data_IF_410754328853
#
_entry.id   IF_410754328853
#
_cell.length_a   1.000
_cell.length_b   1.000
_cell.length_c   1.000
_cell.angle_alpha   90.00
_cell.angle_beta   90.00
_cell.angle_gamma   90.00
#
_symmetry.space_group_name_H-M   'P 1'
#
loop_
_entity.id
_entity.type
_entity.pdbx_description
1 polymer ?
#
# COMPACT_ATOMS: atom_id res chain seq x y z
N UNK A 1 11.15 -12.75 -0.44
CA UNK A 1 10.50 -12.47 0.81
C UNK A 1 9.58 -11.64 1.25
N UNK A 2 8.76 -11.86 2.01
CA UNK A 2 6.92 -11.33 1.84
C UNK A 2 7.65 -9.75 1.96
N UNK A 3 6.43 -9.13 1.73
CA UNK A 3 6.07 -7.57 2.07
C UNK A 3 5.70 -7.34 3.85
N UNK A 4 5.16 -8.54 3.98
CA UNK A 4 5.15 -8.12 5.79
C UNK A 4 6.08 -8.34 6.58
N UNK A 5 7.59 -9.72 6.00
CA UNK A 5 8.29 -9.91 6.16
C UNK A 5 9.47 -8.79 6.59
N UNK A 6 9.55 -8.17 5.35
CA UNK A 6 10.11 -6.80 5.24
C UNK A 6 10.00 -5.48 6.06
N UNK A 7 8.69 -5.43 6.84
CA UNK A 7 7.75 -4.68 7.12
C UNK A 7 8.24 -4.98 8.92
N UNK A 8 8.13 -6.34 9.00
CA UNK A 8 8.45 -6.70 10.76
C UNK A 8 9.48 -7.50 10.76
N UNK A 9 10.36 -7.72 9.84
CA UNK A 9 11.39 -8.19 9.89
C UNK A 9 12.71 -7.47 10.26
N UNK A 10 13.68 -7.56 10.26
CA UNK A 10 14.95 -6.45 10.53
C UNK A 10 14.64 -5.31 9.84
N UNK A 11 14.59 -5.66 8.64
CA UNK A 11 14.88 -4.13 7.96
C UNK A 11 14.01 -3.11 8.19
N UNK A 12 12.95 -3.78 8.16
CA UNK A 12 11.28 -2.62 8.55
C UNK A 12 11.68 -1.95 10.38
N UNK A 13 11.92 -3.11 11.53
CA UNK A 13 12.15 -2.72 12.84
C UNK A 13 13.82 -1.23 12.54
N UNK A 14 15.06 -2.05 12.01
CA UNK A 14 16.18 -0.89 11.68
C UNK A 14 15.25 0.26 11.21
N UNK A 15 14.23 0.56 10.20
CA UNK A 15 14.43 1.88 9.39
C UNK A 15 13.40 2.74 10.47
N UNK A 16 12.24 1.65 11.38
CA UNK A 16 11.56 2.33 12.10
C UNK A 16 12.01 2.74 13.60
N UNK A 17 13.39 2.43 13.81
CA UNK A 17 14.17 2.68 14.76
C UNK A 17 14.94 4.00 14.31
N UNK A 18 15.44 4.55 12.99
CA UNK A 18 15.53 6.21 12.53
C UNK A 18 14.87 6.92 12.51
N UNK A 19 13.77 6.15 12.29
CA UNK A 19 12.69 7.28 11.76
C UNK A 19 11.96 7.71 13.09
N UNK A 20 12.24 7.15 13.75
CA UNK A 20 12.23 7.82 15.46
C UNK A 20 12.79 8.41 16.18
N UNK A 21 13.77 7.77 16.02
CA UNK A 21 15.29 8.84 16.28
C UNK A 21 15.35 10.21 15.36
N UNK A 22 15.33 10.10 14.42
CA UNK A 22 14.98 11.51 13.48
C UNK A 22 13.68 12.08 13.66
N UNK A 23 12.54 12.29 13.86
CA UNK A 23 11.49 12.49 13.74
C UNK A 23 10.21 12.30 14.91
N UNK A 24 11.07 11.31 16.09
CA UNK A 24 10.41 11.47 17.45
C UNK A 24 8.93 10.62 17.45
N UNK A 25 8.98 9.87 16.62
CA UNK A 25 7.68 8.81 15.97
C UNK A 25 8.14 7.69 16.42
N UNK A 26 6.78 7.15 17.64
CA UNK A 26 7.26 5.57 17.85
C UNK A 26 7.32 4.48 16.58
N UNK A 27 8.43 3.67 17.13
CA UNK A 27 8.11 2.42 15.97
C UNK A 27 6.67 1.85 15.46
N UNK A 28 6.02 1.77 16.14
CA UNK A 28 4.59 1.19 16.31
C UNK A 28 4.33 2.40 14.65
N UNK A 29 4.03 3.46 15.09
CA UNK A 29 3.46 4.30 14.36
C UNK A 29 4.21 4.35 12.81
N UNK A 30 4.94 4.39 12.81
CA UNK A 30 6.30 4.08 11.25
C UNK A 30 6.20 2.93 10.90
N UNK A 31 6.04 1.28 11.61
CA UNK A 31 5.27 0.01 11.07
C UNK A 31 3.93 0.32 10.48
N UNK A 32 3.05 0.99 10.95
CA UNK A 32 1.76 1.46 11.07
C UNK A 32 1.35 2.24 9.68
N UNK A 33 2.65 3.37 9.30
CA UNK A 33 2.20 4.10 8.04
C UNK A 33 2.99 3.31 6.99
N UNK A 34 4.06 2.56 7.34
CA UNK A 34 4.61 1.66 6.20
C UNK A 34 3.26 0.24 6.37
N UNK A 35 2.90 -0.18 6.44
CA UNK A 35 1.39 -1.23 6.66
C UNK A 35 0.43 -0.40 5.52
N UNK A 36 0.26 0.76 5.68
CA UNK A 36 -0.65 1.81 4.75
C UNK A 36 -0.10 2.15 3.42
N UNK A 37 1.24 2.35 3.91
CA UNK A 37 1.72 3.28 2.55
C UNK A 37 2.07 2.88 1.75
N UNK A 38 2.89 1.35 1.82
CA UNK A 38 3.21 0.19 1.22
C UNK A 38 2.70 -0.33 0.05
N UNK A 39 1.42 -0.37 0.55
CA UNK A 39 0.35 -1.33 -0.49
C UNK A 39 -0.29 0.11 -1.55
N UNK A 40 0.11 1.31 -0.73
CA UNK A 40 -0.74 2.23 -1.80
C UNK A 40 -0.09 2.58 -2.68
N UNK A 41 1.70 2.62 -2.15
CA UNK A 41 2.50 2.94 -3.19
C UNK A 41 2.64 2.10 -4.49
N UNK A 42 2.71 0.82 -3.81
CA UNK A 42 2.60 -0.19 -4.61
C UNK A 42 1.48 0.12 -6.03
N UNK A 43 0.12 0.55 -5.30
CA UNK A 43 -1.06 0.30 -6.20
C UNK A 43 -0.61 1.74 -7.38
N UNK A 44 -0.12 2.40 -6.93
CA UNK A 44 0.22 3.89 -7.91
C UNK A 44 0.87 3.71 -8.42
N UNK A 45 2.07 2.60 -8.38
CA UNK A 45 3.24 2.35 -9.57
C UNK A 45 2.60 0.92 -9.94
N UNK A 46 1.49 0.41 -9.63
CA UNK A 46 1.26 -0.44 -10.73
C UNK A 46 0.05 0.02 -12.01
N UNK A 47 -0.83 1.13 -11.19
CA UNK A 47 -1.50 2.40 -12.27
C UNK A 47 -0.62 3.01 -13.31
N UNK A 48 0.56 3.47 -12.22
CA UNK A 48 1.51 4.26 -13.54
C UNK A 48 2.12 2.61 -14.76
N UNK A 49 2.38 1.92 -14.01
CA UNK A 49 3.03 0.54 -14.97
C UNK A 49 2.54 0.57 -16.00
N UNK A 50 0.85 0.68 -16.52
CA UNK A 50 0.07 0.73 -17.14
C UNK A 50 0.72 1.28 -18.97
N UNK A 51 0.85 2.49 -18.65
CA UNK A 51 1.31 3.33 -19.47
C UNK A 51 2.64 2.41 -19.86
N UNK A 52 3.35 2.40 -21.13
CA UNK A 52 4.74 2.06 -21.48
C UNK A 52 5.89 2.19 -21.07
N UNK A 53 5.68 3.83 -21.26
CA UNK A 53 7.16 4.61 -20.95
C UNK A 53 7.01 4.18 -19.47
N UNK A 54 6.24 5.01 -18.82
CA UNK A 54 6.63 4.50 -16.98
C UNK A 54 6.83 3.03 -16.58
N UNK A 55 6.66 2.00 -17.20
CA UNK A 55 7.08 1.06 -17.18
C UNK A 55 8.45 0.78 -17.01
N UNK A 56 8.94 0.99 -18.79
CA UNK A 56 10.07 1.71 -18.79
C UNK A 56 11.16 2.49 -18.10
N UNK A 57 10.45 3.47 -17.71
CA UNK A 57 10.95 4.26 -16.66
C UNK A 57 11.38 3.40 -14.88
N UNK A 58 10.45 3.00 -14.57
CA UNK A 58 10.72 2.09 -13.09
C UNK A 58 11.16 1.55 -13.06
N UNK A 59 11.23 0.36 -14.54
CA UNK A 59 11.97 -0.47 -14.60
C UNK A 59 13.21 -0.14 -14.84
N UNK A 60 13.94 0.60 -15.65
CA UNK A 60 15.37 1.37 -15.54
C UNK A 60 15.80 2.00 -14.05
N UNK A 61 14.74 2.53 -13.34
CA UNK A 61 15.14 3.09 -12.07
C UNK A 61 15.73 1.96 -11.07
N UNK A 62 13.96 0.83 -11.01
CA UNK A 62 14.95 -0.66 -10.47
C UNK A 62 15.80 -0.91 -10.44
N UNK A 63 16.52 -1.00 -11.90
CA UNK A 63 17.95 -1.84 -12.26
C UNK A 63 19.27 -1.07 -11.51
N UNK A 64 19.03 0.49 -11.92
CA UNK A 64 20.30 1.13 -11.79
C UNK A 64 19.80 2.02 -10.21
N UNK A 65 19.27 2.52 -9.52
CA UNK A 65 19.03 3.29 -7.98
C UNK A 65 18.54 2.14 -7.14
N UNK A 66 17.29 1.14 -7.36
CA UNK A 66 16.59 0.37 -6.72
C UNK A 66 16.70 -1.23 -6.56
N UNK A 67 17.83 -1.78 -6.92
CA UNK A 67 18.04 -3.13 -6.70
C UNK A 67 18.01 -3.86 -5.47
N UNK A 68 17.39 -3.37 -4.51
CA UNK A 68 17.50 -3.59 -3.44
C UNK A 68 19.30 -3.66 -2.21
N UNK A 69 20.05 -3.01 -2.53
CA UNK A 69 21.10 -2.88 -1.88
C UNK A 69 20.85 -2.07 -0.42
N UNK A 70 19.78 -0.90 -0.96
CA UNK A 70 19.35 -0.17 0.60
C UNK A 70 19.03 -1.26 1.90
N UNK A 71 18.27 -2.19 0.85
CA UNK A 71 18.06 -3.78 2.27
C UNK A 71 18.98 -4.50 3.11
N UNK A 72 20.13 -4.04 2.77
CA UNK A 72 21.71 -4.72 3.41
C UNK A 72 21.78 -3.71 4.45
N UNK A 73 21.33 -2.25 3.84
CA UNK A 73 22.47 -0.98 4.58
C UNK A 73 21.14 -0.26 3.79
N UNK A 74 20.21 -0.09 5.72
CA UNK A 74 18.95 1.17 6.06
C UNK A 74 19.38 1.74 6.24
N UNK A 75 20.63 2.22 6.83
CA UNK A 75 21.02 3.54 7.59
C UNK A 75 21.51 4.72 6.08
N UNK A 76 21.43 4.25 5.13
CA UNK A 76 21.58 4.80 3.77
C UNK A 76 20.14 5.70 3.48
N UNK A 77 18.75 5.13 4.31
CA UNK A 77 17.67 5.66 3.99
C UNK A 77 17.67 6.99 3.95
N UNK A 78 18.24 7.63 5.30
CA UNK A 78 18.40 9.67 5.50
C UNK A 78 19.08 9.82 4.55
N UNK A 79 20.28 9.63 3.76
CA UNK A 79 21.13 9.76 2.75
C UNK A 79 20.27 10.11 1.54
N UNK A 80 19.01 9.28 1.28
CA UNK A 80 18.18 8.72 -0.06
C UNK A 80 17.05 9.71 0.07
N UNK A 81 16.93 10.46 1.66
CA UNK A 81 15.35 11.22 1.89
C UNK A 81 15.05 12.36 0.34
N UNK A 82 15.71 12.94 -0.01
CA UNK A 82 15.53 13.97 -1.18
C UNK A 82 15.53 12.97 -2.45
N UNK A 83 16.08 11.93 -2.79
CA UNK A 83 15.40 10.65 -3.74
C UNK A 83 13.90 10.44 -3.44
N UNK A 84 13.74 9.99 -2.54
CA UNK A 84 12.56 9.45 -1.91
C UNK A 84 11.47 10.28 -1.98
N UNK A 85 11.67 11.74 -2.43
CA UNK A 85 10.97 12.65 -1.86
C UNK A 85 10.42 12.96 -4.06
N UNK A 86 11.54 12.66 -4.12
CA UNK A 86 11.14 12.90 -5.78
C UNK A 86 10.36 12.20 -6.42
N UNK A 87 10.78 10.48 -5.82
CA UNK A 87 10.09 8.83 -6.10
C UNK A 87 8.43 9.27 -5.92
N UNK A 88 8.28 9.90 -4.74
CA UNK A 88 7.10 10.08 -4.15
C UNK A 88 6.37 11.35 -4.98
N UNK A 89 6.81 12.20 -5.36
CA UNK A 89 6.40 13.35 -6.06
C UNK A 89 6.13 12.68 -7.63
N UNK A 90 6.98 11.71 -8.22
CA UNK A 90 6.69 10.78 -9.71
C UNK A 90 5.80 10.43 -9.56
N UNK A 91 5.24 9.70 -8.24
CA UNK A 91 3.87 7.97 -8.06
C UNK A 91 3.13 8.98 -7.87
N UNK A 92 2.68 9.97 -7.09
CA UNK A 92 1.32 10.47 -6.63
C UNK A 92 1.39 11.51 -7.22
N UNK A 93 2.39 12.55 -7.62
CA UNK A 93 2.18 14.04 -8.85
C UNK A 93 1.18 14.82 -7.48
N UNK A 94 0.15 15.36 -8.39
CA UNK A 94 -1.11 16.38 -7.59
C UNK A 94 -1.63 15.65 -6.50
N UNK A 95 -1.75 14.42 -6.29
CA UNK A 95 -2.55 13.31 -5.37
C UNK A 95 -1.90 13.68 -3.71
N UNK A 96 -0.42 13.76 -3.78
CA UNK A 96 0.77 13.92 -3.01
C UNK A 96 -0.18 14.64 -1.57
N UNK A 97 -0.46 15.53 -1.36
CA UNK A 97 -1.59 16.17 -0.10
C UNK A 97 -2.12 15.97 0.08
N UNK A 98 -3.18 14.77 -0.85
CA UNK A 98 -4.97 13.99 -0.27
C UNK A 98 -4.20 12.38 0.37
N UNK A 99 -3.10 12.18 0.01
CA UNK A 99 -2.16 10.62 0.35
C UNK A 99 -1.78 11.24 1.86
N UNK A 100 -0.68 11.96 1.82
CA UNK A 100 -0.55 12.72 3.03
C UNK A 100 -1.27 12.73 4.40
N UNK A 101 -2.29 13.38 4.00
CA UNK A 101 -3.20 13.83 4.65
C UNK A 101 -4.31 13.11 5.02
N UNK A 102 -4.43 11.47 4.71
CA UNK A 102 -5.18 10.04 4.77
C UNK A 102 -3.97 9.24 5.52
N UNK A 103 -3.06 9.70 5.31
CA UNK A 103 -1.99 8.47 6.13
C UNK A 103 -1.52 9.72 7.52
N UNK A 104 -1.96 10.52 7.57
CA UNK A 104 -2.09 11.38 8.55
C UNK A 104 -3.02 10.55 9.77
N UNK A 105 -4.20 10.82 8.71
CA UNK A 105 -5.59 10.54 10.03
C UNK A 105 -5.49 8.69 10.72
N UNK A 106 -5.30 8.18 9.53
CA UNK A 106 -5.35 6.56 9.94
C UNK A 106 -3.79 6.22 11.21
N UNK A 107 -2.70 6.95 11.04
CA UNK A 107 -1.55 6.37 11.45
C UNK A 107 -1.31 7.49 12.96
N UNK A 108 -2.35 8.02 13.04
CA UNK A 108 -1.81 9.24 14.26
C UNK A 108 -0.77 10.04 14.17
N UNK A 109 0.03 9.92 13.04
CA UNK A 109 1.39 10.86 12.81
C UNK A 109 0.96 11.98 12.21
N UNK A 110 1.28 13.05 12.98
CA UNK A 110 1.05 14.90 12.69
C UNK A 110 1.53 14.95 11.24
N UNK A 111 0.78 15.91 10.37
CA UNK A 111 0.87 15.93 8.65
C UNK A 111 2.22 16.33 8.38
N UNK A 112 2.85 17.20 9.14
CA UNK A 112 4.16 17.76 9.04
C UNK A 112 5.58 16.67 9.11
N UNK A 113 4.98 15.39 9.93
CA UNK A 113 6.12 14.60 9.84
C UNK A 113 5.61 13.70 8.67
N UNK A 114 4.64 13.10 8.07
CA UNK A 114 4.24 11.99 7.27
C UNK A 114 5.51 12.08 5.98
N UNK A 115 5.45 13.41 5.32
CA UNK A 115 5.98 13.60 3.95
C UNK A 115 7.29 13.36 4.53
N UNK A 116 8.42 14.05 5.05
CA UNK A 116 9.29 13.78 5.42
C UNK A 116 9.74 12.15 5.57
N UNK A 117 8.65 11.07 6.92
CA UNK A 117 9.33 9.58 7.01
C UNK A 117 8.49 9.36 5.90
N UNK A 118 7.76 9.30 4.43
CA UNK A 118 7.30 8.81 3.50
C UNK A 118 8.85 8.61 2.87
N UNK A 119 9.19 10.13 2.88
CA UNK A 119 10.65 9.93 1.80
C UNK A 119 11.66 9.44 1.89
N UNK A 120 11.90 9.33 3.29
CA UNK A 120 12.61 8.12 3.75
C UNK A 120 12.50 6.60 3.55
N UNK A 121 11.25 6.19 3.66
CA UNK A 121 10.59 5.10 3.52
C UNK A 121 10.46 4.94 1.87
N UNK A 122 10.67 5.21 1.34
CA UNK A 122 9.71 5.05 -0.75
C UNK A 122 11.55 4.33 -1.10
N UNK A 123 12.24 5.18 -0.72
CA UNK A 123 13.69 3.91 -1.22
C UNK A 123 13.74 2.72 -0.81
N UNK A 124 13.31 2.70 0.07
CA UNK A 124 13.34 1.03 1.22
C UNK A 124 12.70 0.33 0.44
N UNK A 125 11.00 0.76 0.20
CA UNK A 125 9.65 -0.07 -0.66
C UNK A 125 10.15 -0.40 -1.97
N UNK A 126 10.63 1.02 -2.46
CA UNK A 126 11.55 0.37 -3.94
C UNK A 126 12.44 -0.33 -4.28
N UNK A 127 13.64 -0.80 -2.96
CA UNK A 127 14.64 -1.46 -2.88
C UNK A 127 13.91 -2.91 -3.02
N UNK A 128 12.69 -2.74 -2.04
CA UNK A 128 12.24 -4.40 -2.28
C UNK A 128 11.70 -4.41 -3.46
N UNK A 129 11.19 -4.26 -4.16
CA UNK A 129 10.53 -4.24 -5.41
C UNK A 129 11.53 -4.35 -6.47
N UNK A 130 12.51 -4.00 -6.54
CA UNK A 130 13.65 -4.27 -7.18
C UNK A 130 14.40 -5.13 -6.93
N UNK A 131 14.74 -5.97 -5.78
CA UNK A 131 14.96 -7.22 -5.15
C UNK A 131 13.76 -8.26 -5.75
N UNK A 132 12.74 -7.94 -5.59
CA UNK A 132 11.52 -8.91 -5.79
C UNK A 132 12.06 -9.21 -7.62
N UNK A 133 12.04 -8.13 -8.34
CA UNK A 133 11.93 -7.70 -9.79
C UNK A 133 13.01 -8.75 -10.34
N UNK A 134 14.44 -9.00 -9.80
CA UNK A 134 15.51 -9.01 -10.03
C UNK A 134 15.71 -10.83 -9.60
N UNK A 135 15.10 -11.05 -8.42
CA UNK A 135 14.88 -12.45 -8.10
C UNK A 135 13.69 -12.88 -9.08
N UNK A 136 12.88 -12.51 -9.45
CA UNK A 136 11.83 -13.09 -10.78
C UNK A 136 12.11 -12.68 -11.81
N UNK A 137 13.00 -12.23 -12.22
CA UNK A 137 13.59 -12.14 -14.01
C UNK A 137 12.22 -11.32 -15.03
N UNK A 138 12.38 -9.99 -13.82
CA UNK A 138 11.09 -9.31 -14.38
C UNK A 138 11.48 -8.18 -15.59
N UNK A 139 10.99 -8.97 -16.76
CA UNK A 139 11.22 -6.57 -17.26
C UNK A 139 10.31 -5.59 -17.34
N UNK A 140 10.49 -4.51 -18.01
CA UNK A 140 9.32 -3.02 -18.24
C UNK A 140 7.92 -4.22 -18.57
N UNK A 141 7.30 -5.10 -18.99
CA UNK A 141 6.02 -5.38 -19.56
C UNK A 141 5.64 -6.34 -18.92
N UNK A 142 6.10 -6.79 -17.32
CA UNK A 142 5.55 -7.61 -16.59
C UNK A 142 6.25 -7.28 -14.80
N UNK A 143 6.00 -5.51 -15.27
CA UNK A 143 5.99 -5.25 -13.71
C UNK A 143 4.83 -4.93 -13.42
N UNK A 144 3.83 -4.42 -14.02
CA UNK A 144 2.42 -4.41 -13.64
C UNK A 144 1.62 -5.50 -12.73
N UNK A 145 2.12 -6.97 -13.44
CA UNK A 145 1.80 -8.48 -12.88
C UNK A 145 2.65 -8.63 -11.46
N UNK A 146 4.18 -8.48 -11.34
CA UNK A 146 5.06 -8.56 -10.09
C UNK A 146 4.16 -7.54 -8.67
N UNK A 147 3.55 -6.23 -9.44
CA UNK A 147 3.24 -5.23 -8.03
C UNK A 147 2.50 -5.55 -7.98
N UNK A 148 0.83 -6.59 -9.14
CA UNK A 148 -0.09 -7.09 -8.52
C UNK A 148 0.34 -8.18 -7.98
N UNK A 149 1.40 -9.07 -7.95
CA UNK A 149 1.39 -10.10 -7.10
C UNK A 149 2.17 -9.88 -5.70
N UNK A 150 2.79 -9.23 -5.73
CA UNK A 150 3.42 -7.91 -4.15
C UNK A 150 2.00 -7.93 -3.44
N UNK A 151 1.03 -7.23 -3.84
CA UNK A 151 -0.03 -6.84 -3.46
C UNK A 151 -1.20 -7.86 -2.79
N UNK A 152 -1.19 -8.95 -4.09
CA UNK A 152 -2.44 -10.11 -3.37
C UNK A 152 -1.39 -10.71 -2.47
N UNK A 153 0.22 -11.07 -2.18
CA UNK A 153 0.41 -11.93 -1.76
C UNK A 153 0.62 -10.95 -0.10
N UNK A 154 0.92 -9.92 -0.03
CA UNK A 154 0.69 -8.68 1.10
C UNK A 154 -0.79 -8.98 1.73
N UNK A 155 -1.87 -9.10 1.05
CA UNK A 155 -3.47 -9.50 1.16
C UNK A 155 -3.57 -10.98 1.38
N UNK A 156 -3.15 -11.69 1.34
CA UNK A 156 -3.36 -13.03 1.48
C UNK A 156 -2.17 -13.62 2.97
N UNK A 157 -0.81 -13.00 3.30
CA UNK A 157 -0.16 -13.25 4.20
C UNK A 157 -0.79 -12.58 5.11
N UNK A 158 -1.83 -11.27 5.56
CA UNK A 158 -2.28 -10.93 6.58
C UNK A 158 -3.20 -11.75 6.68
N UNK A 159 -3.71 -12.43 6.05
CA UNK A 159 -5.22 -13.52 5.91
C UNK A 159 -4.77 -14.76 7.06
N UNK A 160 -3.66 -15.23 6.41
CA UNK A 160 -3.07 -16.42 6.77
C UNK A 160 -2.28 -16.53 8.24
N UNK A 161 -1.83 -15.28 8.49
CA UNK A 161 -1.36 -14.71 9.83
C UNK A 161 -2.41 -14.92 10.52
N UNK A 162 -2.97 -15.54 11.28
CA UNK A 162 -4.45 -15.09 12.20
C UNK A 162 -3.90 -14.42 13.62
N UNK A 163 -2.46 -14.21 13.67
CA UNK A 163 -2.34 -13.39 15.20
C UNK A 163 -0.36 -12.80 15.09
N UNK A 164 -0.98 -11.93 14.00
CA UNK A 164 -0.24 -11.32 13.65
C UNK A 164 0.05 -9.92 14.07
N UNK A 165 0.89 -9.25 14.85
CA UNK A 165 1.19 -7.66 15.42
C UNK A 165 0.64 -6.61 14.79
N UNK A 166 0.43 -6.78 13.24
CA UNK A 166 0.37 -6.39 12.32
C UNK A 166 -1.08 -6.21 12.25
N UNK A 167 -1.62 -7.50 11.99
CA UNK A 167 -3.42 -7.52 12.26
C UNK A 167 -4.18 -6.56 13.34
N UNK A 168 -3.21 -6.54 13.77
CA UNK A 168 -4.36 -6.01 15.32
C UNK A 168 -4.01 -4.43 15.18
N UNK A 169 -2.26 -3.59 14.61
CA UNK A 169 -2.83 -2.24 14.01
C UNK A 169 -2.79 -2.47 12.73
N UNK A 170 -3.57 -3.11 11.93
CA UNK A 170 -4.26 -2.48 10.65
C UNK A 170 -5.53 -2.76 11.18
N UNK A 171 -6.22 -3.87 11.86
CA UNK A 171 -7.54 -3.55 12.65
C UNK A 171 -7.55 -2.37 13.42
N UNK A 172 -6.50 -1.93 14.28
CA UNK A 172 -7.04 -0.74 14.97
C UNK A 172 -6.67 0.46 14.44
N UNK A 173 -6.00 0.64 13.11
CA UNK A 173 -5.67 2.29 12.40
C UNK A 173 -6.76 1.84 11.18
N UNK A 174 -7.15 1.10 10.44
CA UNK A 174 -8.07 0.92 10.04
C UNK A 174 -9.46 0.66 10.29
N UNK A 175 -9.13 1.22 11.68
CA UNK A 175 -10.78 1.33 11.92
C UNK A 175 -11.10 -0.03 12.91
N UNK A 176 -10.60 -0.21 14.10
CA UNK A 176 -11.10 -1.64 14.87
C UNK A 176 -12.44 -1.47 14.99
N UNK A 177 -13.57 -1.85 14.70
CA UNK A 177 -14.33 -2.41 14.90
C UNK A 177 -14.81 -4.25 14.39
N UNK A 178 -15.15 -5.13 14.90
CA UNK A 178 -15.70 -6.56 15.12
C UNK A 178 -16.90 -6.47 14.19
N UNK A 179 -16.76 -6.46 13.07
CA UNK A 179 -17.73 -6.50 11.82
C UNK A 179 -17.18 -8.10 10.92
N UNK A 180 -17.54 -9.10 11.05
CA UNK A 180 -17.95 -10.07 10.55
C UNK A 180 -18.26 -9.79 9.17
N UNK A 181 -17.86 -9.36 8.54
CA UNK A 181 -18.87 -8.54 6.81
C UNK A 181 -17.70 -8.38 6.09
N UNK A 182 -17.26 -9.69 4.68
CA UNK A 182 -16.86 -9.38 3.85
C UNK A 182 -16.54 -7.94 2.94
N UNK A 183 -15.74 -7.31 3.42
CA UNK A 183 -15.63 -5.87 2.58
C UNK A 183 -14.22 -5.46 3.13
N UNK A 184 -13.09 -5.43 2.33
CA UNK A 184 -11.77 -5.33 2.63
C UNK A 184 -11.88 -3.51 2.83
N UNK A 185 -11.50 -2.64 3.64
CA UNK A 185 -11.95 -1.20 3.59
C UNK A 185 -10.70 -0.93 2.54
N UNK A 186 -9.52 -1.75 2.58
CA UNK A 186 -8.18 -1.18 1.29
C UNK A 186 -8.88 -0.93 -0.20
N UNK A 187 -10.45 -2.01 -0.33
CA UNK A 187 -10.88 -2.02 -1.59
C UNK A 187 -12.05 -1.08 -1.50
N UNK A 188 -12.62 -0.54 -0.50
CA UNK A 188 -13.28 0.53 -0.83
C UNK A 188 -12.41 1.96 -0.80
N UNK A 189 -10.77 2.38 -0.45
CA UNK A 189 -10.05 2.85 -0.37
C UNK A 189 -9.17 3.54 -1.90
N UNK A 190 -8.72 2.21 -2.40
CA UNK A 190 -8.79 2.04 -3.69
C UNK A 190 -9.92 2.04 -4.67
N UNK A 191 -11.03 2.09 -4.68
CA UNK A 191 -12.00 1.50 -5.46
C UNK A 191 -12.49 3.48 -5.55
N UNK A 192 -12.39 3.77 -4.46
CA UNK A 192 -12.78 5.61 -4.23
C UNK A 192 -11.79 6.53 -5.18
N UNK A 193 -10.34 6.46 -4.64
CA UNK A 193 -9.66 6.92 -5.70
C UNK A 193 -8.80 6.23 -7.06
N UNK A 194 -9.26 5.05 -7.22
CA UNK A 194 -8.64 4.65 -8.65
C UNK A 194 -9.80 4.80 -9.66
N UNK A 195 -10.68 5.16 -9.30
CA UNK A 195 -11.94 6.06 -10.18
C UNK A 195 -12.91 5.32 -10.41
N UNK A 196 -14.34 5.91 -9.38
CA UNK A 196 -15.39 5.58 -9.47
C UNK A 196 -15.96 6.06 -10.92
N UNK A 197 -16.36 4.97 -11.85
CA UNK A 197 -17.64 5.37 -12.40
C UNK A 197 -17.88 3.38 -12.71
N UNK A 198 -19.19 3.87 -12.82
CA UNK A 198 -20.25 2.48 -12.96
C UNK A 198 -21.03 1.84 -12.11
N UNK A 199 -21.71 2.47 -11.80
CA UNK A 199 -23.31 1.57 -10.58
C UNK A 199 -23.33 0.48 -11.92
N UNK A 200 -23.86 -0.35 -11.09
CA UNK A 200 -24.99 -1.54 -11.37
C UNK A 200 -25.37 -1.99 -10.20
N UNK A 201 -26.39 -1.03 -10.46
CA UNK A 201 -27.30 -1.69 -9.26
C UNK A 201 -28.41 -3.07 -10.33
N UNK A 202 -28.30 -4.15 -9.55
CA UNK A 202 -29.66 -4.89 -9.42
C UNK A 202 -29.36 -5.67 -8.07
N UNK A 203 -30.32 -5.13 -7.40
CA UNK A 203 -31.63 -5.39 -7.58
C UNK A 203 -31.75 -7.01 -7.41
N UNK A 204 -31.49 -7.81 -5.63
CA UNK A 204 -32.01 -7.48 -5.07
C UNK A 204 -33.52 -8.14 -5.42
N UNK A 205 -33.85 -9.33 -5.34
CA UNK A 205 -34.73 -10.05 -5.60
C UNK A 205 -35.97 -9.15 -4.03
N UNK A 206 -37.42 -8.82 -4.71
CA UNK A 206 -38.06 -8.79 -4.48
C UNK A 206 -39.28 -7.12 -5.11
N UNK A 207 -40.65 -8.14 -5.40
CA UNK A 207 -41.41 -7.20 -6.35
C UNK A 207 -41.63 -7.91 -7.33
N UNK A 208 -41.65 -9.28 -7.78
CA UNK A 208 -43.28 -9.71 -8.66
C UNK A 208 -43.85 -10.89 -8.43
N UNK A 209 -43.56 -11.57 -6.81
CA UNK A 209 -44.33 -12.57 -6.55
C UNK A 209 -44.86 -12.61 -5.79
N UNK A 210 -45.17 -11.07 -4.88
CA UNK A 210 -46.46 -10.62 -4.46
C UNK A 210 -47.70 -10.24 -4.79
N UNK A 211 -47.60 -9.67 -5.72
CA UNK A 211 -48.94 -9.35 -6.32
C UNK A 211 -49.80 -10.39 -7.00
N UNK A 212 -49.26 -11.31 -7.15
CA UNK A 212 -50.30 -12.31 -7.68
C UNK A 212 -50.73 -13.44 -7.03
N UNK A 213 -50.62 -13.38 -5.25
CA UNK A 213 -51.27 -13.94 -4.37
C UNK A 213 -52.75 -13.47 -3.66
N UNK A 214 -52.56 -12.47 -3.58
CA UNK A 214 -53.96 -10.96 -3.31
C UNK A 214 -55.15 -11.26 -4.34
N UNK A 215 -55.48 -11.95 -5.20
CA UNK A 215 -56.75 -11.48 -5.91
C UNK A 215 -57.39 -12.44 -7.07
N UNK A 216 -57.06 -13.83 -6.12
CA UNK A 216 -58.03 -14.95 -6.30
C UNK A 216 -58.17 -15.99 -5.14
N UNK A 217 -58.84 -14.88 -4.01
CA UNK A 217 -59.67 -15.09 -3.01
C UNK A 217 -61.17 -15.03 -2.68
N UNK A 218 -62.22 -15.09 -3.94
CA UNK A 218 -63.10 -15.63 -4.13
C UNK A 218 -63.72 -15.94 -4.99
#
# INVERSE_FOLDING_TARGET
>A
MGLIDLLTGNTGNQVAEQAETKFGISKTQVIALLAVAAPLIISYLRKKSQDANEAEALNNALDKDHDGSILNDVSQADARQSEGSSILNHIFGEEKPNVESRLSQNTGISIDKIGPILSMLAPVIMGYIGKEKQQNNVGAGGLGDLLGGILGNASNESRQQHSSPLNDILGSVLGGGNTQSSGNPLNDIIGSVLGGNEQKKQQGGGGLGDILGGFFGK
#
